data_IF_922496540753
#
_entry.id   IF_922496540753
#
_cell.length_a   1.000
_cell.length_b   1.000
_cell.length_c   1.000
_cell.angle_alpha   90.00
_cell.angle_beta   90.00
_cell.angle_gamma   90.00
#
_symmetry.space_group_name_H-M   'P 1'
#
loop_
_entity.id
_entity.type
_entity.pdbx_description
1 polymer ?
#
# COMPACT_ATOMS: atom_id res chain seq x y z
N UNK A 1 -18.28 23.66 11.78
CA UNK A 1 -17.20 22.87 10.60
C UNK A 1 -17.63 21.76 11.40
N UNK A 2 -18.21 20.33 11.38
CA UNK A 2 -18.63 19.45 11.65
C UNK A 2 -17.29 18.10 11.71
N UNK A 3 -17.04 18.23 13.31
CA UNK A 3 -15.79 17.44 14.21
C UNK A 3 -14.88 16.47 13.06
N UNK A 4 -13.40 17.35 13.41
CA UNK A 4 -12.39 16.93 12.78
C UNK A 4 -11.67 15.86 13.16
N UNK A 5 -12.45 14.68 14.44
CA UNK A 5 -11.95 13.67 14.53
C UNK A 5 -13.27 12.82 14.31
N UNK A 6 -13.10 11.90 13.44
CA UNK A 6 -13.43 10.59 12.78
C UNK A 6 -13.33 9.62 13.08
N UNK A 7 -13.68 8.33 12.71
CA UNK A 7 -13.58 6.66 12.69
C UNK A 7 -14.30 6.32 11.48
N UNK A 8 -13.62 5.56 11.01
CA UNK A 8 -13.60 4.43 9.78
C UNK A 8 -13.93 2.85 10.22
N UNK A 9 -15.37 2.85 9.60
CA UNK A 9 -15.84 1.43 9.83
C UNK A 9 -15.46 0.56 9.02
N UNK A 10 -14.94 -0.58 8.33
CA UNK A 10 -14.73 -1.42 7.63
C UNK A 10 -15.89 -1.42 7.22
N UNK A 11 -16.07 -1.40 5.52
CA UNK A 11 -17.29 -1.23 4.78
C UNK A 11 -16.58 -1.22 3.28
N UNK A 12 -17.56 -2.01 2.32
CA UNK A 12 -17.00 -2.12 0.76
C UNK A 12 -15.60 -1.42 -0.19
N UNK A 13 -16.09 -0.33 0.71
CA UNK A 13 -15.26 1.07 -0.33
C UNK A 13 -13.96 1.27 0.51
N UNK A 14 -14.10 0.72 2.15
CA UNK A 14 -12.54 1.01 2.57
C UNK A 14 -12.01 -0.50 2.53
N UNK A 15 -12.60 -1.35 2.21
CA UNK A 15 -11.75 -3.06 1.67
C UNK A 15 -10.97 -2.53 0.36
N UNK A 16 -12.03 -2.52 -0.74
CA UNK A 16 -11.66 -2.15 -2.15
C UNK A 16 -10.17 -1.17 -2.28
N UNK A 17 -10.77 0.13 -1.82
CA UNK A 17 -9.54 0.81 -1.38
C UNK A 17 -8.02 0.10 -0.70
N UNK A 18 -8.67 -0.34 0.55
CA UNK A 18 -7.03 -1.16 0.77
C UNK A 18 -6.41 -1.99 0.08
N UNK A 19 -7.52 -2.92 -0.61
CA UNK A 19 -6.83 -3.53 -2.22
C UNK A 19 -5.89 -2.70 -3.41
N UNK A 20 -6.27 -1.60 -3.41
CA UNK A 20 -5.49 -1.06 -4.55
C UNK A 20 -4.63 -0.42 -3.80
N UNK A 21 -4.32 0.05 -2.17
CA UNK A 21 -3.47 0.59 -1.81
C UNK A 21 -2.50 -0.85 -1.05
N UNK A 22 -2.66 -1.74 -0.93
CA UNK A 22 -1.99 -3.10 -1.21
C UNK A 22 -1.28 -3.19 -2.08
N UNK A 23 -1.73 -3.55 -3.36
CA UNK A 23 -1.11 -3.68 -4.70
C UNK A 23 -0.40 -2.54 -5.19
N UNK A 24 -0.15 -1.62 -4.29
CA UNK A 24 0.41 -0.33 -4.92
C UNK A 24 1.62 -0.11 -3.96
N UNK A 25 1.35 -0.57 -2.32
CA UNK A 25 2.50 -0.95 -1.71
C UNK A 25 3.60 -2.07 -2.20
N UNK A 26 3.17 -2.82 -2.96
CA UNK A 26 3.83 -4.07 -3.10
C UNK A 26 5.10 -3.38 -4.12
N UNK A 27 4.54 -2.58 -4.64
CA UNK A 27 5.75 -1.31 -5.73
C UNK A 27 7.16 -1.29 -4.69
N UNK A 28 6.67 -1.03 -3.57
CA UNK A 28 7.56 -0.70 -2.57
C UNK A 28 7.68 -1.62 -1.62
N UNK A 29 7.36 -1.93 -1.46
CA UNK A 29 7.57 -3.45 0.05
C UNK A 29 8.30 -4.58 -0.14
N UNK A 30 8.41 -4.68 -1.99
CA UNK A 30 8.99 -5.68 -2.16
C UNK A 30 10.89 -4.90 -2.43
N UNK A 31 11.13 -4.07 -3.09
CA UNK A 31 12.46 -3.40 -2.83
C UNK A 31 12.54 -3.43 -1.65
N UNK A 32 11.87 -2.46 -0.86
CA UNK A 32 12.47 -2.62 0.51
C UNK A 32 13.30 -3.46 1.08
N UNK A 33 12.37 -4.74 1.71
CA UNK A 33 12.36 -6.01 1.81
C UNK A 33 13.76 -6.78 1.28
N UNK A 34 13.82 -6.30 0.34
CA UNK A 34 15.05 -7.42 -0.95
C UNK A 34 16.59 -6.38 -0.66
N UNK A 35 15.89 -4.64 -0.87
CA UNK A 35 17.75 -4.29 -0.44
C UNK A 35 18.16 -4.65 0.23
N UNK A 36 17.36 -4.87 1.92
CA UNK A 36 17.80 -5.59 3.61
C UNK A 36 18.57 -6.60 3.24
N UNK A 37 17.89 -7.63 2.71
CA UNK A 37 18.03 -8.67 2.78
C UNK A 37 18.96 -9.55 1.86
N UNK A 38 18.52 -8.82 0.92
CA UNK A 38 19.83 -9.27 -0.76
C UNK A 38 20.90 -8.79 -0.75
N UNK A 39 20.44 -7.33 -0.04
CA UNK A 39 21.68 -6.96 -0.33
C UNK A 39 22.07 -6.21 -1.27
N UNK A 40 23.54 -6.29 -1.93
CA UNK A 40 23.71 -5.62 -3.32
C UNK A 40 23.65 -6.26 -3.95
N UNK A 41 23.09 -7.62 -3.97
CA UNK A 41 22.71 -8.41 -5.15
C UNK A 41 21.42 -8.05 -5.96
N UNK A 42 20.69 -7.23 -5.09
CA UNK A 42 19.47 -6.68 -5.18
C UNK A 42 18.94 -5.33 -6.12
N UNK A 43 19.05 -5.19 -6.99
CA UNK A 43 18.81 -3.69 -7.61
C UNK A 43 17.52 -3.09 -8.04
N UNK A 44 16.78 -1.79 -7.58
CA UNK A 44 15.94 -1.34 -8.01
C UNK A 44 16.05 -0.37 -9.08
N UNK A 45 14.77 0.02 -9.68
CA UNK A 45 15.04 1.63 -10.36
C UNK A 45 13.32 2.22 -10.25
N UNK A 46 13.15 3.14 -10.49
CA UNK A 46 12.26 4.07 -10.31
C UNK A 46 12.06 5.37 -11.19
N UNK A 47 11.62 5.37 -12.08
CA UNK A 47 11.16 7.23 -12.61
C UNK A 47 10.03 8.12 -11.89
N UNK A 48 10.60 8.60 -11.27
CA UNK A 48 9.65 10.22 -10.20
C UNK A 48 9.75 11.06 -10.70
N UNK A 49 8.64 11.31 -10.73
CA UNK A 49 8.53 12.69 -11.17
C UNK A 49 9.13 13.29 -12.42
N UNK A 50 9.83 12.56 -13.41
CA UNK A 50 11.38 12.81 -14.03
C UNK A 50 12.14 12.69 -13.64
N UNK A 51 12.37 12.44 -12.47
CA UNK A 51 13.98 12.02 -11.86
C UNK A 51 13.82 10.00 -11.81
N UNK A 52 14.90 9.88 -12.19
CA UNK A 52 15.68 8.46 -12.15
C UNK A 52 16.13 8.33 -10.38
N UNK A 53 15.55 7.07 -10.18
CA UNK A 53 16.34 7.27 -8.95
C UNK A 53 16.25 5.50 -8.71
N UNK A 54 17.48 4.87 -8.39
CA UNK A 54 18.02 3.61 -8.69
C UNK A 54 18.94 3.79 -7.55
N UNK A 55 19.09 2.02 -6.75
CA UNK A 55 19.81 1.54 -5.92
C UNK A 55 19.78 0.22 -5.58
N UNK A 56 21.32 -0.12 -5.41
CA UNK A 56 21.49 -1.76 -4.50
C UNK A 56 21.51 -1.64 -3.42
N UNK A 57 21.10 -2.54 -3.16
CA UNK A 57 21.31 -3.06 -1.22
C UNK A 57 20.79 -1.56 -0.25
N UNK A 58 21.38 -1.36 0.80
CA UNK A 58 21.48 -0.52 1.24
C UNK A 58 22.13 0.46 0.58
N UNK A 59 22.02 1.17 0.12
CA UNK A 59 22.89 2.43 -1.08
C UNK A 59 22.01 3.79 -0.19
N UNK A 60 22.82 4.79 -0.17
CA UNK A 60 21.84 6.12 -0.01
C UNK A 60 20.79 6.42 -0.87
N UNK A 61 20.14 5.73 -2.10
CA UNK A 61 18.94 5.82 -2.33
C UNK A 61 18.11 5.17 -1.87
N UNK A 62 18.46 4.41 -0.62
CA UNK A 62 17.43 3.43 0.03
C UNK A 62 16.54 4.90 0.78
N UNK A 63 16.94 5.79 1.24
CA UNK A 63 16.27 6.79 1.81
C UNK A 63 15.25 6.99 1.13
N UNK A 64 15.08 7.02 -0.39
CA UNK A 64 13.51 6.85 -1.19
C UNK A 64 12.81 6.03 -0.44
N UNK A 65 13.39 5.02 -0.66
CA UNK A 65 12.22 3.30 -0.02
C UNK A 65 12.08 3.61 1.71
N UNK A 66 12.77 4.21 2.51
CA UNK A 66 12.03 4.58 3.77
C UNK A 66 11.50 5.24 3.51
N UNK A 67 11.36 6.56 2.94
CA UNK A 67 10.17 7.93 2.50
C UNK A 67 8.93 7.12 2.07
N UNK A 68 8.90 6.12 1.17
CA UNK A 68 7.68 5.84 0.59
C UNK A 68 7.28 4.56 1.38
N UNK A 69 7.89 3.97 2.29
CA UNK A 69 7.37 2.86 2.82
C UNK A 69 6.89 3.65 4.25
N UNK A 70 7.34 4.98 4.80
CA UNK A 70 6.81 5.70 5.74
C UNK A 70 5.32 6.58 5.23
N UNK A 71 5.33 7.02 4.05
CA UNK A 71 3.91 7.31 3.83
C UNK A 71 2.88 5.93 3.38
N UNK A 72 3.17 4.95 2.79
CA UNK A 72 2.37 3.56 2.72
C UNK A 72 2.06 3.36 4.30
N UNK A 73 2.41 3.03 5.58
CA UNK A 73 2.74 2.54 6.70
C UNK A 73 1.69 3.73 7.11
N UNK A 74 1.81 4.65 6.75
CA UNK A 74 0.92 5.82 7.40
C UNK A 74 -0.62 6.08 6.88
N UNK A 75 -0.56 5.60 5.34
CA UNK A 75 -1.77 5.55 4.69
C UNK A 75 -2.56 4.23 5.21
N UNK A 76 -1.32 3.57 5.23
CA UNK A 76 -2.17 1.80 6.08
C UNK A 76 -3.01 1.91 7.32
N UNK A 77 -2.47 2.86 8.36
CA UNK A 77 -2.75 3.04 9.70
C UNK A 77 -3.60 3.90 9.61
N UNK A 78 -3.93 4.79 8.47
CA UNK A 78 -4.91 5.46 8.43
C UNK A 78 -6.23 5.23 8.27
N UNK A 79 -5.98 4.33 7.23
CA UNK A 79 -7.52 3.25 6.41
C UNK A 79 -8.36 3.26 7.77
N UNK A 80 -7.63 2.87 8.68
CA UNK A 80 -8.44 2.44 10.52
C UNK A 80 -8.02 3.35 11.65
N UNK A 81 -7.33 4.00 11.84
CA UNK A 81 -6.52 3.89 13.24
C UNK A 81 -6.55 5.10 13.34
N UNK A 82 -6.03 6.37 11.95
CA UNK A 82 -5.96 7.38 12.14
C UNK A 82 -7.43 8.69 12.44
N UNK A 83 -7.60 9.30 13.38
CA UNK A 83 -8.67 10.06 14.35
C UNK A 83 -8.71 11.27 13.44
N UNK A 84 -7.40 12.23 12.78
CA UNK A 84 -7.96 13.17 12.25
C UNK A 84 -8.23 13.31 10.57
N UNK A 85 -9.45 14.08 10.39
CA UNK A 85 -10.51 13.79 8.90
C UNK A 85 -9.10 14.18 8.20
N UNK A 86 -9.21 15.97 8.38
CA UNK A 86 -8.30 15.95 7.08
C UNK A 86 -6.77 15.66 7.37
N UNK A 87 -6.10 15.51 8.15
CA UNK A 87 -5.03 15.09 7.76
C UNK A 87 -4.80 13.34 7.13
N UNK A 88 -6.09 12.13 7.18
CA UNK A 88 -6.41 11.06 6.61
C UNK A 88 -6.73 12.02 4.86
N UNK A 89 -7.36 12.52 5.27
CA UNK A 89 -7.59 12.87 3.35
C UNK A 89 -6.42 13.72 3.01
N UNK A 90 -5.72 14.36 3.16
CA UNK A 90 -4.87 14.90 3.04
C UNK A 90 -3.69 13.69 2.30
N UNK A 91 -3.38 12.77 3.41
CA UNK A 91 -2.25 11.18 3.43
C UNK A 91 -2.71 10.35 1.96
N UNK A 92 -4.40 10.16 1.77
CA UNK A 92 -5.09 9.91 0.26
C UNK A 92 -4.80 10.68 -0.86
N UNK A 93 -4.79 12.00 -0.53
CA UNK A 93 -4.48 12.79 -1.94
C UNK A 93 -2.46 12.81 -2.17
N UNK A 94 -1.86 12.59 -1.48
CA UNK A 94 -0.62 12.23 -1.26
C UNK A 94 -0.63 10.93 -2.07
N UNK A 95 -0.70 10.02 -1.55
CA UNK A 95 -0.87 8.20 -1.76
C UNK A 95 -1.33 8.18 -3.49
N UNK A 96 -2.47 9.36 -3.52
CA UNK A 96 -3.22 9.34 -4.91
C UNK A 96 -1.95 9.64 -6.14
N UNK A 97 -1.59 11.41 -5.74
CA UNK A 97 -0.76 11.71 -6.50
C UNK A 97 0.72 10.99 -6.54
N UNK A 98 1.58 10.61 -5.43
CA UNK A 98 2.49 9.43 -5.87
C UNK A 98 2.42 8.39 -6.43
N UNK A 99 1.10 8.05 -6.66
CA UNK A 99 1.42 6.46 -7.61
C UNK A 99 0.49 7.14 -8.85
N UNK A 100 -0.47 7.82 -8.84
CA UNK A 100 -1.25 8.03 -9.66
C UNK A 100 -0.72 9.11 -10.45
N UNK A 101 -0.03 10.25 -9.94
CA UNK A 101 -0.13 11.84 -10.63
C UNK A 101 1.61 11.24 -11.10
N UNK A 102 2.45 10.53 -10.57
CA UNK A 102 3.72 9.74 -10.98
C UNK A 102 3.57 9.66 -12.30
N UNK A 103 2.57 8.46 -12.50
CA UNK A 103 2.43 7.71 -13.66
C UNK A 103 1.65 8.87 -14.85
N UNK A 104 0.87 9.66 -14.75
CA UNK A 104 0.36 10.32 -15.41
C UNK A 104 1.50 11.29 -15.91
N UNK A 105 1.76 11.84 -15.25
CA UNK A 105 3.29 12.91 -15.36
C UNK A 105 4.25 12.16 -16.29
N UNK A 106 4.75 11.24 -16.09
CA UNK A 106 5.64 10.38 -17.22
C UNK A 106 4.73 9.90 -18.21
N UNK A 107 3.54 10.00 -18.54
CA UNK A 107 2.58 9.54 -19.80
C UNK A 107 2.47 11.25 -20.48
N UNK A 108 2.05 12.21 -19.53
CA UNK A 108 2.54 13.67 -20.31
C UNK A 108 3.53 13.85 -20.94
N UNK A 109 4.75 13.52 -19.83
CA UNK A 109 5.60 14.08 -20.34
C UNK A 109 6.56 13.56 -21.40
N UNK A 110 6.72 12.14 -21.73
CA UNK A 110 7.14 11.14 -22.61
C UNK A 110 6.34 10.59 -23.65
N UNK A 111 5.12 10.90 -23.46
CA UNK A 111 4.15 10.30 -24.32
C UNK A 111 3.64 9.01 -23.86
N UNK A 112 2.50 8.49 -24.72
CA UNK A 112 1.68 7.34 -24.51
C UNK A 112 2.97 5.80 -24.20
N UNK A 113 3.10 5.29 -23.69
CA UNK A 113 3.54 3.64 -23.56
C UNK A 113 2.88 2.88 -24.03
N UNK A 114 2.88 1.68 -25.18
CA UNK A 114 2.47 1.13 -25.85
C UNK A 114 2.50 -0.17 -25.08
N UNK A 115 2.01 -1.47 -24.44
CA UNK A 115 2.54 -2.88 -24.56
C UNK A 115 2.04 -3.50 -25.46
N UNK A 116 2.96 -3.81 -26.27
CA UNK A 116 3.23 -5.18 -27.68
C UNK A 116 3.21 -6.29 -27.24
N UNK A 117 2.03 -6.99 -27.69
CA UNK A 117 1.61 -8.29 -27.36
C UNK A 117 1.90 -8.84 -28.50
N UNK A 118 3.30 -9.67 -28.88
CA UNK A 118 3.87 -10.26 -30.27
C UNK A 118 2.50 -11.36 -30.79
N UNK A 119 1.93 -11.61 -29.96
CA UNK A 119 1.09 -13.52 -30.27
C UNK A 119 0.11 -12.93 -30.53
N UNK A 120 -0.67 -11.93 -30.69
CA UNK A 120 -2.16 -11.16 -30.89
C UNK A 120 -1.84 -9.46 -31.47
N UNK A 121 -0.87 -9.42 -31.38
CA UNK A 121 -0.93 -7.95 -32.05
C UNK A 121 -1.49 -6.99 -32.16
N UNK A 122 -1.62 -6.88 -30.28
CA UNK A 122 -2.42 -6.35 -29.54
C UNK A 122 -1.76 -5.26 -29.07
N UNK A 123 -2.10 -3.88 -29.45
CA UNK A 123 -1.37 -2.45 -28.79
C UNK A 123 -2.73 -2.31 -27.83
N UNK A 124 -1.95 -2.34 -26.26
CA UNK A 124 -2.91 -1.56 -25.30
C UNK A 124 -1.92 -0.43 -24.76
N UNK A 125 -2.39 0.71 -24.89
CA UNK A 125 -1.65 2.01 -24.49
C UNK A 125 -2.06 1.81 -22.75
N UNK A 126 -0.51 2.32 -22.05
CA UNK A 126 -0.83 2.52 -20.68
C UNK A 126 -1.98 3.67 -20.58
N UNK A 127 -1.87 4.03 -20.78
CA UNK A 127 -3.00 5.30 -20.68
C UNK A 127 -4.52 4.77 -20.42
N UNK A 128 -5.02 4.21 -21.11
CA UNK A 128 -6.17 3.22 -21.10
C UNK A 128 -5.90 2.18 -19.72
N UNK A 129 -5.27 2.14 -19.45
CA UNK A 129 -5.34 1.31 -18.39
C UNK A 129 -5.05 2.71 -16.34
N UNK A 130 -4.40 3.44 -16.99
CA UNK A 130 -3.82 4.41 -15.63
C UNK A 130 -5.11 5.24 -15.42
N UNK A 131 -5.82 5.90 -16.52
CA UNK A 131 -6.32 6.92 -16.15
C UNK A 131 -7.77 6.03 -15.66
N UNK A 132 -8.60 5.10 -16.35
CA UNK A 132 -10.08 4.16 -15.18
C UNK A 132 -9.48 4.03 -13.61
N UNK A 133 -8.11 3.68 -13.40
CA UNK A 133 -7.53 2.70 -12.31
C UNK A 133 -7.53 3.98 -11.20
N UNK A 134 -7.34 5.30 -11.50
CA UNK A 134 -7.01 7.14 -11.56
C UNK A 134 -8.04 7.23 -10.83
N UNK A 135 -9.12 7.13 -11.79
CA UNK A 135 -10.00 7.46 -11.64
C UNK A 135 -11.16 7.03 -10.27
N UNK A 136 -11.03 5.50 -10.81
CA UNK A 136 -12.11 4.56 -9.77
C UNK A 136 -11.17 5.17 -8.48
N UNK A 137 -10.06 5.15 -8.27
CA UNK A 137 -9.04 5.16 -7.17
C UNK A 137 -9.61 6.63 -6.75
N UNK A 138 -9.61 7.57 -7.69
CA UNK A 138 -10.25 8.84 -6.76
C UNK A 138 -11.61 8.78 -6.18
N UNK A 139 -12.73 8.12 -7.07
CA UNK A 139 -13.99 8.06 -6.35
C UNK A 139 -14.07 6.65 -5.03
N UNK A 140 -13.33 5.87 -4.91
CA UNK A 140 -13.13 5.38 -3.83
C UNK A 140 -12.67 6.47 -2.50
N UNK A 141 -11.98 6.98 -3.10
CA UNK A 141 -11.09 8.13 -1.94
C UNK A 141 -12.36 8.89 -1.45
N UNK A 142 -13.09 9.58 -2.76
CA UNK A 142 -14.13 10.07 -2.24
C UNK A 142 -15.12 9.41 -1.13
N UNK A 143 -15.48 8.41 -1.71
CA UNK A 143 -16.61 7.41 -0.42
C UNK A 143 -16.23 6.91 0.48
N UNK A 144 -14.87 6.90 0.89
CA UNK A 144 -14.24 6.23 1.85
C UNK A 144 -14.71 7.63 2.95
N UNK A 145 -14.18 8.59 1.90
CA UNK A 145 -14.43 10.26 3.02
C UNK A 145 -15.41 10.40 3.58
N UNK A 146 -16.43 10.07 2.95
CA UNK A 146 -18.47 10.04 2.67
C UNK A 146 -18.42 8.99 3.57
N UNK A 147 -18.11 7.99 4.08
CA UNK A 147 -18.75 6.67 5.22
C UNK A 147 -17.82 7.39 6.44
N UNK A 148 -17.25 8.44 6.38
CA UNK A 148 -17.15 8.08 7.66
C UNK A 148 -17.68 8.73 9.02
N UNK A 149 -17.53 8.20 10.22
CA UNK A 149 -18.78 8.46 11.57
C UNK A 149 -17.59 9.16 12.46
N UNK A 150 -18.28 10.01 13.21
CA UNK A 150 -18.38 10.45 14.73
C UNK A 150 -17.19 9.44 15.36
N UNK A 151 -16.68 10.28 16.24
CA UNK A 151 -15.30 9.50 17.16
C UNK A 151 -15.57 8.17 17.59
N UNK A 152 -15.27 7.30 17.66
CA UNK A 152 -15.43 5.96 18.51
C UNK A 152 -14.28 5.49 18.79
N UNK A 153 -13.65 5.29 20.03
CA UNK A 153 -12.33 4.61 20.34
C UNK A 153 -12.94 3.47 20.05
N UNK A 154 -12.12 2.36 19.12
CA UNK A 154 -12.58 0.79 19.18
C UNK A 154 -10.74 0.39 19.44
N UNK A 155 -10.46 -0.37 20.68
CA UNK A 155 -9.55 -1.16 21.63
C UNK A 155 -8.50 -1.90 20.18
N UNK A 156 -7.68 -2.08 20.65
CA UNK A 156 -6.91 -3.28 20.11
C UNK A 156 -7.58 -4.73 20.18
N UNK A 157 -7.82 -5.68 19.20
CA UNK A 157 -8.20 -6.77 19.82
C UNK A 157 -7.16 -8.30 19.51
N UNK A 158 -7.40 -9.14 20.20
CA UNK A 158 -6.54 -10.37 19.96
C UNK A 158 -6.05 -10.60 18.91
N UNK A 159 -7.24 -10.76 17.91
CA UNK A 159 -6.76 -10.55 16.37
C UNK A 159 -5.80 -9.73 15.80
N UNK A 160 -6.08 -8.66 16.16
CA UNK A 160 -5.06 -7.46 15.91
C UNK A 160 -3.65 -7.86 16.48
N UNK A 161 -3.76 -8.41 17.75
CA UNK A 161 -2.18 -8.67 18.01
C UNK A 161 -1.61 -9.65 17.23
N UNK A 162 -2.65 -10.81 17.07
CA UNK A 162 -2.05 -11.96 16.48
C UNK A 162 -1.82 -12.05 14.85
N UNK A 163 -2.29 -11.04 14.37
CA UNK A 163 -1.92 -10.62 12.86
C UNK A 163 -0.66 -10.12 12.78
N UNK A 164 -0.50 -8.88 14.11
CA UNK A 164 1.17 -8.15 14.25
C UNK A 164 2.22 -9.17 14.52
N UNK A 165 1.68 -9.89 14.77
CA UNK A 165 2.99 -11.47 15.34
C UNK A 165 3.17 -11.82 14.57
N UNK A 166 1.87 -12.49 13.86
CA UNK A 166 1.89 -13.28 12.42
C UNK A 166 3.31 -12.29 11.29
N UNK A 167 2.82 -11.08 11.41
CA UNK A 167 3.52 -10.25 10.45
C UNK A 167 5.03 -10.11 10.91
N UNK A 168 5.17 -9.72 12.40
CA UNK A 168 6.64 -9.82 12.75
C UNK A 168 7.48 -10.98 12.11
N UNK A 169 6.63 -11.93 13.02
CA UNK A 169 7.59 -13.85 12.34
C UNK A 169 7.71 -13.96 11.17
N UNK A 170 6.91 -13.80 9.87
CA UNK A 170 7.37 -14.02 8.91
C UNK A 170 8.23 -13.28 8.55
N UNK A 171 9.11 -11.88 8.73
CA UNK A 171 10.29 -11.35 8.46
C UNK A 171 11.54 -12.41 8.37
N UNK A 172 11.80 -12.50 9.85
CA UNK A 172 13.17 -13.56 9.63
C UNK A 172 12.50 -15.05 8.68
N UNK A 173 11.71 -15.31 8.61
CA UNK A 173 11.36 -16.40 7.87
C UNK A 173 11.63 -15.90 6.35
N UNK A 174 11.20 -15.05 5.91
CA UNK A 174 11.51 -14.01 4.56
C UNK A 174 13.43 -13.68 4.71
N UNK A 175 13.87 -13.03 5.65
CA UNK A 175 15.35 -12.87 5.78
C UNK A 175 16.01 -14.06 5.16
N UNK A 176 15.70 -15.15 5.72
CA UNK A 176 16.24 -16.72 5.48
C UNK A 176 15.90 -17.11 4.35
N UNK A 177 14.65 -16.78 4.10
CA UNK A 177 14.73 -17.34 2.44
C UNK A 177 15.23 -16.51 1.40
N UNK A 178 15.07 -15.33 1.52
CA UNK A 178 15.62 -14.02 0.74
C UNK A 178 17.41 -14.16 0.80
N UNK A 179 17.44 -14.13 1.47
CA UNK A 179 19.58 -13.91 2.29
C UNK A 179 20.60 -15.22 1.51
N UNK A 180 19.67 -16.44 1.43
CA UNK A 180 19.83 -17.73 1.40
C UNK A 180 19.69 -18.51 0.25
N UNK A 181 18.67 -17.71 -0.83
CA UNK A 181 18.68 -18.62 -1.98
C UNK A 181 19.51 -17.88 -3.30
N UNK A 182 19.26 -18.81 -3.62
CA UNK A 182 20.58 -18.52 -5.12
C UNK A 182 19.01 -17.79 -6.08
N UNK A 183 19.09 -16.39 -6.35
CA UNK A 183 18.95 -15.52 -7.69
C UNK A 183 17.94 -16.48 -8.38
N UNK A 184 16.51 -16.42 -8.57
CA UNK A 184 14.94 -17.40 -9.16
C UNK A 184 15.24 -18.06 -8.63
N UNK A 185 15.57 -19.05 -7.72
CA UNK A 185 15.84 -20.09 -6.95
C UNK A 185 14.59 -20.63 -6.03
N UNK A 186 14.16 -21.57 -6.16
CA UNK A 186 12.67 -21.93 -5.39
C UNK A 186 12.26 -21.42 -4.08
N UNK A 187 13.48 -20.94 -3.21
CA UNK A 187 13.84 -20.18 -2.00
C UNK A 187 13.46 -18.89 -1.96
N UNK A 188 13.82 -18.24 -2.85
CA UNK A 188 13.55 -16.67 -3.44
C UNK A 188 12.31 -16.35 -4.12
N UNK A 189 12.18 -17.53 -5.01
CA UNK A 189 10.33 -17.67 -5.54
C UNK A 189 9.28 -17.54 -4.30
N UNK A 190 9.51 -18.50 -3.18
CA UNK A 190 8.68 -18.47 -2.18
C UNK A 190 8.62 -17.42 -0.87
N UNK A 191 9.79 -16.62 -1.05
CA UNK A 191 10.40 -15.42 -0.23
C UNK A 191 9.25 -14.34 -1.10
N UNK A 192 9.35 -14.06 -2.15
CA UNK A 192 8.83 -12.96 -3.15
C UNK A 192 7.21 -13.25 -2.85
N UNK A 193 6.64 -14.18 -2.84
CA UNK A 193 5.65 -14.47 -2.82
C UNK A 193 5.16 -14.65 -0.98
N UNK A 194 5.71 -14.41 -0.60
CA UNK A 194 5.15 -14.45 1.25
C UNK A 194 5.33 -12.51 1.02
N UNK A 195 6.07 -12.55 0.60
CA UNK A 195 6.41 -11.04 0.50
C UNK A 195 5.16 -10.40 0.29
N UNK A 196 4.85 -10.51 -1.03
CA UNK A 196 3.56 -10.21 -2.54
C UNK A 196 2.01 -10.25 -0.91
N UNK A 197 2.23 -11.99 -0.36
CA UNK A 197 0.69 -11.84 0.81
C UNK A 197 1.10 -10.95 1.79
N UNK A 198 2.06 -10.60 2.46
CA UNK A 198 2.42 -9.61 3.47
C UNK A 198 1.70 -8.37 3.27
N UNK A 199 2.00 -7.69 2.02
CA UNK A 199 1.24 -6.65 1.01
C UNK A 199 -0.82 -6.46 1.43
N UNK A 200 -1.48 -7.69 0.83
CA UNK A 200 -2.75 -7.88 1.36
C UNK A 200 -3.18 -8.12 2.43
N UNK A 201 -2.31 -8.61 3.61
CA UNK A 201 -2.26 -8.66 4.81
C UNK A 201 -2.48 -7.44 5.91
N UNK A 202 -1.36 -7.04 5.71
CA UNK A 202 -0.78 -5.68 6.45
C UNK A 202 -2.27 -4.51 6.87
N UNK A 203 -2.84 -4.82 5.80
CA UNK A 203 -4.29 -3.36 6.36
C UNK A 203 -5.22 -4.10 7.04
N UNK A 204 -4.97 -5.43 7.44
CA UNK A 204 -6.05 -6.19 8.40
C UNK A 204 -5.69 -5.97 9.57
N UNK A 205 -4.08 -5.46 9.72
CA UNK A 205 -3.62 -5.98 11.25
C UNK A 205 -4.32 -4.72 11.67
N UNK A 206 -4.52 -3.71 11.05
CA UNK A 206 -4.98 -2.09 11.59
C UNK A 206 -6.58 -2.30 11.74
N UNK A 207 -7.57 -3.07 10.98
CA UNK A 207 -9.15 -3.38 10.89
C UNK A 207 -9.18 -3.05 12.46
N UNK A 208 -10.50 -2.33 12.82
CA UNK A 208 -11.19 -2.21 14.06
C UNK A 208 -11.99 -3.74 14.41
N UNK A 209 -11.45 -4.79 14.68
CA UNK A 209 -12.18 -5.57 14.75
C UNK A 209 -13.10 -5.65 15.82
N UNK A 210 -14.52 -5.89 16.28
CA UNK A 210 -15.48 -5.59 17.12
C UNK A 210 -16.10 -4.62 17.31
N UNK A 211 -16.30 -3.63 16.30
CA UNK A 211 -16.71 -2.38 16.40
C UNK A 211 -18.34 -2.16 16.06
N UNK A 212 -18.59 -3.22 16.09
CA UNK A 212 -20.51 -3.56 15.76
C UNK A 212 -20.76 -3.71 17.38
N UNK A 213 -20.40 -4.34 18.23
CA UNK A 213 -20.43 -4.40 19.70
C UNK A 213 -20.19 -3.11 20.32
N UNK A 214 -19.33 -2.21 19.94
CA UNK A 214 -18.89 -0.81 20.38
C UNK A 214 -19.88 0.10 19.85
N UNK A 215 -20.71 0.18 18.96
CA UNK A 215 -21.91 0.65 18.27
C UNK A 215 -22.91 0.61 18.72
N UNK A 216 -23.35 -0.40 19.49
CA UNK A 216 -24.69 -1.44 19.59
C UNK A 216 -24.63 -0.74 21.26
N UNK A 217 -23.68 -0.98 21.70
CA UNK A 217 -23.64 -0.38 23.15
C UNK A 217 -23.88 1.28 23.50
N UNK A 218 -23.30 1.48 22.42
CA UNK A 218 -23.37 3.34 22.38
C UNK A 218 -24.41 3.85 22.03
N UNK A 219 -25.39 3.20 21.27
CA UNK A 219 -27.17 3.37 21.05
C UNK A 219 -27.93 3.04 21.83
N UNK A 220 -27.91 2.44 23.64
CA UNK A 220 -28.49 1.71 24.45
C UNK A 220 -28.29 2.95 25.40
N UNK A 221 -27.43 4.15 25.07
CA UNK A 221 -27.07 4.82 26.40
C UNK A 221 -27.88 6.12 25.70
#
# INVERSE_FOLDING_TARGET
>A
MKNLPAFRTPNIWTNVLSLFISLTFMIVWLPFIRSLFDGTSYAWGTNYFGLTIHGAGVTPSFIFLIFQMSLYATVIFGLYRMKNRKLYGGLLGIWWLNVFGNLLFDILKNGDTMFHGDTLNVHVSISTLVLPLASIALLLIIMVLGTEKEESFIPWTQKNRTLLYLFLGMLPILFLLLSTGTPSGTSDQIGVLLAIMQCFYIPYIFKPYGYKNVLETSFIK
#
